data_IF_563681845093
#
_entry.id   IF_563681845093
#
_cell.length_a   1.000
_cell.length_b   1.000
_cell.length_c   1.000
_cell.angle_alpha   90.00
_cell.angle_beta   90.00
_cell.angle_gamma   90.00
#
_symmetry.space_group_name_H-M   'P 1'
#
loop_
_entity.id
_entity.type
_entity.pdbx_description
1 polymer ?
#
# COMPACT_ATOMS: atom_id res chain seq x y z
N UNK A 1 -19.74 0.05 4.16
CA UNK A 1 -18.48 -0.76 4.77
C UNK A 1 -17.35 -0.22 4.85
N UNK A 2 -16.84 1.11 5.57
CA UNK A 2 -15.37 2.10 5.51
C UNK A 2 -14.94 1.51 5.80
N UNK A 3 -13.52 1.44 4.83
CA UNK A 3 -12.04 0.89 5.59
C UNK A 3 -11.50 1.88 5.88
N UNK A 4 -11.29 1.92 7.38
CA UNK A 4 -10.84 2.66 8.04
C UNK A 4 -9.06 1.71 7.97
N UNK A 5 -8.73 2.20 7.62
CA UNK A 5 -7.08 2.13 7.45
C UNK A 5 -6.25 2.86 6.27
N UNK A 6 -6.79 4.26 6.32
CA UNK A 6 -6.14 5.15 4.94
C UNK A 6 -5.97 6.59 4.89
N UNK A 7 -5.85 6.86 6.53
CA UNK A 7 -6.44 8.09 6.54
C UNK A 7 -5.49 9.19 6.13
N UNK A 8 -3.72 8.96 6.26
CA UNK A 8 -2.89 9.91 5.65
C UNK A 8 -2.85 9.81 3.98
N UNK A 9 -3.09 8.82 3.70
CA UNK A 9 -2.94 8.77 1.85
C UNK A 9 -3.91 9.31 1.15
N UNK A 10 -4.99 9.38 1.76
CA UNK A 10 -6.35 9.55 0.96
C UNK A 10 -6.22 11.08 1.56
N UNK A 11 -5.85 11.51 2.23
CA UNK A 11 -5.69 12.87 2.73
C UNK A 11 -5.01 13.39 2.18
N UNK A 12 -3.74 13.60 1.87
CA UNK A 12 -2.55 13.90 0.95
C UNK A 12 -3.31 13.70 -0.68
N UNK A 13 -3.73 12.88 -1.36
CA UNK A 13 -4.48 12.74 -2.11
C UNK A 13 -5.19 13.71 -2.50
N UNK A 14 -6.14 13.36 -1.51
CA UNK A 14 -7.37 14.74 -1.94
C UNK A 14 -6.52 16.48 -1.66
N UNK A 15 -5.81 16.87 -0.87
CA UNK A 15 -5.53 18.25 -0.28
C UNK A 15 -4.22 18.11 -1.86
N UNK A 16 -3.74 17.15 -2.27
CA UNK A 16 -2.71 17.14 -4.02
C UNK A 16 -3.55 17.58 -5.09
N UNK A 17 -5.45 17.46 -4.95
CA UNK A 17 -5.52 17.34 -5.92
C UNK A 17 -6.32 16.37 -6.94
N UNK A 18 -5.08 15.36 -6.54
CA UNK A 18 -5.51 14.07 -7.25
C UNK A 18 -6.80 13.48 -7.50
N UNK A 19 -7.78 13.32 -6.58
CA UNK A 19 -9.00 13.17 -6.81
C UNK A 19 -9.84 13.98 -7.72
N UNK A 20 -9.47 15.34 -7.78
CA UNK A 20 -9.99 16.44 -8.84
C UNK A 20 -9.87 15.87 -10.11
N UNK A 21 -8.36 15.94 -10.40
CA UNK A 21 -7.79 15.48 -11.77
C UNK A 21 -8.34 14.13 -12.56
N UNK A 22 -7.96 13.15 -11.17
CA UNK A 22 -8.85 11.82 -11.77
C UNK A 22 -10.32 11.76 -11.93
N UNK A 23 -10.87 12.46 -11.32
CA UNK A 23 -12.81 12.58 -11.74
C UNK A 23 -12.70 13.41 -12.56
N UNK A 24 -12.03 14.33 -12.94
CA UNK A 24 -12.09 15.10 -14.49
C UNK A 24 -11.94 14.36 -15.53
N UNK A 25 -11.05 13.84 -15.38
CA UNK A 25 -10.21 12.93 -16.53
C UNK A 25 -11.41 11.94 -16.93
N UNK A 26 -11.95 11.69 -15.91
CA UNK A 26 -12.82 10.12 -16.25
C UNK A 26 -14.49 10.47 -16.63
N UNK A 27 -14.92 12.27 -16.31
CA UNK A 27 -15.50 12.81 -16.83
C UNK A 27 -15.62 13.29 -18.35
N UNK A 28 -14.46 13.65 -18.57
CA UNK A 28 -13.74 13.99 -20.01
C UNK A 28 -14.40 12.71 -20.91
N UNK A 29 -13.49 11.22 -20.22
CA UNK A 29 -13.86 10.42 -21.28
C UNK A 29 -15.23 9.86 -21.24
N UNK A 30 -15.85 9.65 -20.48
CA UNK A 30 -17.05 9.27 -20.43
C UNK A 30 -18.36 9.96 -21.75
N UNK A 31 -17.72 11.79 -21.56
CA UNK A 31 -18.10 12.07 -22.45
C UNK A 31 -18.10 12.06 -23.72
N UNK A 32 -16.30 11.45 -24.37
CA UNK A 32 -16.28 10.71 -25.69
C UNK A 32 -16.83 9.86 -25.91
N UNK A 33 -16.83 9.07 -24.92
CA UNK A 33 -17.72 7.63 -25.25
C UNK A 33 -19.21 8.44 -25.14
N UNK A 34 -19.64 8.83 -25.48
CA UNK A 34 -21.47 9.13 -25.61
C UNK A 34 -22.00 8.82 -24.06
N UNK A 35 -21.44 8.10 -23.27
CA UNK A 35 -22.46 7.49 -21.86
C UNK A 35 -22.84 8.67 -21.46
N UNK A 36 -22.47 9.91 -21.11
CA UNK A 36 -22.68 11.64 -20.58
C UNK A 36 -24.62 11.12 -20.33
N UNK A 37 -24.63 11.43 -19.18
CA UNK A 37 -26.76 11.30 -18.88
C UNK A 37 -27.18 12.71 -19.34
N UNK A 38 -28.33 12.91 -20.34
CA UNK A 38 -28.71 13.70 -20.84
C UNK A 38 -28.93 15.13 -20.60
N UNK A 39 -29.98 14.69 -19.37
CA UNK A 39 -29.79 15.68 -18.22
C UNK A 39 -29.24 16.11 -17.58
N UNK A 40 -29.01 17.66 -17.91
CA UNK A 40 -27.64 18.72 -17.69
C UNK A 40 -27.55 18.48 -16.26
N UNK A 41 -26.08 18.49 -15.40
CA UNK A 41 -25.22 18.24 -14.24
C UNK A 41 -24.99 17.08 -14.10
N UNK A 42 -24.16 16.53 -15.16
CA UNK A 42 -22.95 15.36 -14.49
C UNK A 42 -21.89 16.37 -14.07
N UNK A 43 -21.58 16.81 -12.85
CA UNK A 43 -20.86 17.46 -12.09
C UNK A 43 -19.97 16.57 -11.87
N UNK A 44 -18.40 16.72 -12.28
CA UNK A 44 -17.63 15.43 -12.06
C UNK A 44 -17.35 15.21 -10.70
N UNK A 45 -17.19 13.62 -9.95
CA UNK A 45 -17.12 13.38 -9.10
C UNK A 45 -15.70 13.24 -8.32
N UNK A 46 -15.03 14.09 -7.37
CA UNK A 46 -13.62 12.96 -6.92
C UNK A 46 -13.32 12.12 -6.97
N UNK A 47 -12.41 11.12 -7.63
CA UNK A 47 -12.14 10.12 -7.58
C UNK A 47 -10.94 9.40 -6.80
N UNK A 48 -10.78 8.59 -5.97
CA UNK A 48 -9.49 7.66 -5.36
C UNK A 48 -8.62 7.53 -7.07
N UNK A 49 -7.53 7.38 -6.56
CA UNK A 49 -6.75 6.51 -7.76
C UNK A 49 -6.84 5.55 -7.46
N UNK A 50 -6.35 4.13 -8.65
CA UNK A 50 -6.75 2.96 -8.71
C UNK A 50 -6.02 1.76 -7.93
N UNK A 51 -4.82 2.66 -7.42
CA UNK A 51 -3.85 2.35 -6.58
C UNK A 51 -3.37 3.21 -5.66
N UNK A 52 -2.60 2.77 -4.72
CA UNK A 52 -1.75 3.78 -3.43
C UNK A 52 -0.82 3.88 -4.14
N UNK A 53 -0.83 4.63 -5.32
CA UNK A 53 0.61 5.28 -5.92
C UNK A 53 1.10 5.95 -4.94
N UNK A 54 0.75 6.89 -4.13
CA UNK A 54 1.69 7.18 -2.66
C UNK A 54 2.47 6.81 -2.18
N UNK A 55 1.90 5.66 -1.30
CA UNK A 55 2.37 4.42 -0.56
C UNK A 55 3.69 4.15 -0.88
N UNK A 56 3.02 3.20 -2.08
CA UNK A 56 3.99 2.52 -2.78
C UNK A 56 5.41 3.59 -3.13
N UNK A 57 5.28 4.53 -3.90
CA UNK A 57 6.28 5.41 -4.34
C UNK A 57 7.12 5.89 -3.35
N UNK A 58 6.66 6.08 -1.93
CA UNK A 58 7.36 6.51 -0.53
C UNK A 58 7.50 5.54 -0.04
N UNK A 59 7.31 4.03 -0.05
CA UNK A 59 8.14 2.58 0.60
C UNK A 59 8.83 2.81 -0.28
N UNK A 60 9.46 2.81 -1.40
CA UNK A 60 10.39 1.88 -2.47
C UNK A 60 11.31 3.71 -1.87
N UNK A 61 11.20 4.74 -1.95
CA UNK A 61 12.07 6.05 -1.58
C UNK A 61 12.62 5.87 -0.24
N UNK A 62 11.92 5.56 0.58
CA UNK A 62 12.04 5.14 1.85
C UNK A 62 12.92 3.62 1.94
N UNK A 63 13.17 2.48 1.00
CA UNK A 63 13.98 1.48 1.00
C UNK A 63 15.08 2.19 0.07
N UNK A 64 15.07 3.02 -0.40
CA UNK A 64 16.60 3.58 -1.15
C UNK A 64 17.40 4.29 -0.09
N UNK A 65 16.56 5.21 0.33
CA UNK A 65 17.61 6.04 1.54
C UNK A 65 17.82 5.29 2.91
N UNK A 66 17.23 4.19 3.35
CA UNK A 66 17.85 3.35 4.59
C UNK A 66 19.09 2.63 3.82
N UNK A 67 19.08 1.92 2.45
CA UNK A 67 20.23 1.80 1.32
C UNK A 67 21.45 2.08 1.52
N UNK A 68 21.44 3.39 1.26
CA UNK A 68 22.13 4.83 1.28
C UNK A 68 23.28 4.74 2.66
N UNK A 69 21.72 5.41 3.27
CA UNK A 69 21.94 5.28 4.97
C UNK A 69 23.00 4.43 5.67
N UNK A 70 22.75 2.97 5.58
CA UNK A 70 23.45 2.19 5.61
C UNK A 70 24.82 2.11 4.71
N UNK A 71 24.75 2.19 3.68
CA UNK A 71 26.19 2.69 3.37
C UNK A 71 27.07 3.70 3.01
N UNK A 72 26.55 4.78 3.86
CA UNK A 72 27.22 5.44 4.48
C UNK A 72 27.72 5.22 5.89
N UNK A 73 26.97 4.47 6.81
CA UNK A 73 27.53 4.05 7.96
C UNK A 73 28.26 2.70 7.86
N UNK A 74 28.99 2.19 6.67
CA UNK A 74 29.64 1.21 6.93
C UNK A 74 31.21 2.10 6.43
N UNK A 75 30.85 2.87 5.41
CA UNK A 75 32.44 3.53 4.61
C UNK A 75 32.71 5.04 5.40
N UNK A 76 31.90 5.63 5.96
CA UNK A 76 31.85 6.85 6.47
C UNK A 76 31.75 6.85 8.54
N UNK A 77 31.11 5.67 8.88
CA UNK A 77 30.69 5.50 10.55
C UNK A 77 29.71 6.64 10.55
N UNK A 78 29.41 6.60 11.88
CA UNK A 78 28.35 7.51 12.13
C UNK A 78 27.09 6.89 12.04
N UNK A 79 25.65 7.97 12.45
CA UNK A 79 24.38 7.61 12.72
C UNK A 79 23.84 8.24 11.47
N UNK A 80 23.06 7.84 10.45
CA UNK A 80 21.98 8.95 9.23
C UNK A 80 20.73 8.69 9.64
N UNK A 81 20.11 10.09 9.18
CA UNK A 81 18.00 9.72 9.15
C UNK A 81 18.07 9.96 8.21
N UNK A 82 16.70 9.49 7.57
CA UNK A 82 16.11 9.31 6.38
C UNK A 82 14.41 9.90 6.61
N UNK A 83 14.23 10.97 5.82
CA UNK A 83 12.81 11.34 6.10
C UNK A 83 12.24 11.31 4.61
N UNK A 84 10.56 10.97 4.24
CA UNK A 84 10.49 10.58 3.05
C UNK A 84 8.62 11.15 3.70
N UNK A 85 8.69 12.53 2.82
CA UNK A 85 6.90 13.03 2.52
C UNK A 85 6.13 12.77 1.62
N UNK A 86 5.00 12.24 1.95
CA UNK A 86 4.00 11.39 1.32
C UNK A 86 3.59 13.08 0.34
N UNK A 87 3.56 14.03 0.64
CA UNK A 87 3.29 15.54 -0.27
C UNK A 87 4.16 15.92 -0.65
N UNK A 88 5.64 15.43 -0.82
CA UNK A 88 6.89 15.37 -1.46
C UNK A 88 6.17 14.55 -2.52
N UNK A 89 6.43 13.68 -2.31
CA UNK A 89 6.33 12.29 -3.31
C UNK A 89 4.73 12.31 -4.28
N UNK A 90 3.78 13.13 -3.91
CA UNK A 90 2.55 14.04 -4.61
C UNK A 90 3.06 14.71 -5.51
N UNK A 91 4.04 15.79 -4.94
CA UNK A 91 4.51 16.65 -6.17
C UNK A 91 5.26 16.33 -7.02
N UNK A 92 6.08 14.95 -6.55
CA UNK A 92 7.24 14.45 -7.75
C UNK A 92 6.25 13.61 -8.80
N UNK A 93 5.12 12.80 -8.28
CA UNK A 93 4.23 12.07 -9.31
C UNK A 93 3.71 13.09 -10.21
N UNK A 94 3.27 14.56 -9.74
CA UNK A 94 2.45 15.28 -10.61
C UNK A 94 3.39 15.75 -11.66
N UNK A 95 4.97 16.12 -11.40
CA UNK A 95 5.78 16.35 -12.35
C UNK A 95 6.02 15.09 -13.49
N UNK A 96 5.67 13.67 -13.22
CA UNK A 96 5.43 12.97 -14.60
C UNK A 96 4.40 13.30 -15.68
N UNK A 97 4.01 14.39 -15.49
CA UNK A 97 2.99 14.52 -16.52
C UNK A 97 1.81 13.84 -16.03
N UNK A 98 0.87 14.32 -17.21
CA UNK A 98 -0.83 13.40 -17.55
C UNK A 98 -0.66 12.40 -18.45
N UNK A 99 -1.47 11.39 -19.00
CA UNK A 99 -1.92 10.58 -20.22
C UNK A 99 -3.38 11.85 -20.66
N UNK A 100 -3.69 11.43 -21.70
CA UNK A 100 -5.04 11.95 -22.31
C UNK A 100 -6.44 10.88 -21.29
N UNK A 101 -7.36 11.32 -20.98
CA UNK A 101 -8.65 10.23 -20.69
C UNK A 101 -8.58 9.35 -21.59
N UNK A 102 -8.46 9.24 -22.77
CA UNK A 102 -8.65 8.18 -23.89
C UNK A 102 -7.86 7.10 -23.49
N UNK A 103 -6.62 7.34 -23.24
CA UNK A 103 -5.62 6.91 -22.98
C UNK A 103 -5.50 5.84 -21.64
N UNK A 104 -5.83 7.12 -20.74
CA UNK A 104 -5.94 6.00 -18.97
C UNK A 104 -7.14 4.79 -18.74
N UNK A 105 -8.33 5.73 -19.56
CA UNK A 105 -9.50 4.53 -19.09
C UNK A 105 -9.73 3.81 -20.67
N UNK A 106 -9.22 4.33 -21.47
CA UNK A 106 -9.92 3.65 -22.73
C UNK A 106 -8.85 2.37 -23.49
N UNK A 107 -7.87 1.98 -22.83
CA UNK A 107 -6.63 1.34 -23.33
C UNK A 107 -6.15 0.56 -22.52
N UNK A 108 -6.10 0.54 -21.23
CA UNK A 108 -6.06 0.15 -19.75
C UNK A 108 -6.67 -1.18 -19.99
N UNK A 109 -6.21 -2.28 -19.47
CA UNK A 109 -6.58 -3.52 -19.06
C UNK A 109 -7.67 -3.84 -17.90
N UNK A 110 -8.79 -4.34 -18.13
CA UNK A 110 -9.41 -4.28 -17.03
C UNK A 110 -9.24 -4.79 -15.55
N UNK A 111 -9.70 -4.60 -14.41
CA UNK A 111 -9.09 -5.02 -13.54
C UNK A 111 -9.86 -6.53 -13.72
N UNK A 112 -8.71 -7.27 -12.81
CA UNK A 112 -9.54 -8.83 -12.68
C UNK A 112 -10.96 -9.39 -12.06
N UNK A 113 -11.44 -9.76 -13.12
CA UNK A 113 -12.82 -9.99 -11.96
C UNK A 113 -12.37 -10.73 -10.80
N UNK A 114 -13.26 -10.15 -9.81
CA UNK A 114 -13.34 -10.51 -8.42
C UNK A 114 -13.50 -12.06 -8.29
N UNK A 115 -13.07 -13.53 -8.33
CA UNK A 115 -14.11 -14.70 -8.13
C UNK A 115 -13.35 -15.77 -7.71
N UNK A 116 -13.70 -16.80 -8.21
CA UNK A 116 -13.14 -18.51 -7.58
C UNK A 116 -13.35 -19.16 -9.17
N UNK A 117 -12.38 -19.84 -9.32
CA UNK A 117 -10.98 -19.87 -9.08
C UNK A 117 -10.29 -18.57 -8.91
N UNK A 118 -9.11 -18.36 -8.41
CA UNK A 118 -8.13 -17.05 -8.60
C UNK A 118 -7.85 -17.21 -9.87
N UNK A 119 -7.30 -16.12 -9.93
CA UNK A 119 -6.66 -15.69 -11.11
C UNK A 119 -4.95 -16.28 -10.70
N UNK A 120 -4.34 -16.83 -12.11
CA UNK A 120 -3.28 -17.89 -11.85
C UNK A 120 -1.95 -17.17 -11.18
N UNK A 121 -2.16 -15.77 -11.41
CA UNK A 121 -1.06 -15.06 -10.69
C UNK A 121 -1.30 -14.77 -8.85
N UNK A 122 -2.77 -14.51 -8.49
CA UNK A 122 -2.81 -14.75 -7.47
C UNK A 122 -3.36 -15.79 -6.55
N UNK A 123 -3.63 -16.77 -7.36
CA UNK A 123 -3.51 -18.20 -6.97
C UNK A 123 -1.90 -18.74 -6.28
N UNK A 124 -1.05 -18.49 -7.48
CA UNK A 124 0.53 -19.21 -7.13
C UNK A 124 1.03 -18.20 -5.82
N UNK A 125 0.38 -17.51 -5.51
CA UNK A 125 0.50 -16.28 -4.03
C UNK A 125 -0.35 -16.90 -3.25
N UNK A 126 -1.25 -17.18 -3.05
CA UNK A 126 -2.55 -18.04 -2.28
C UNK A 126 -1.95 -19.20 -1.25
N UNK A 127 -2.49 -19.12 -0.17
CA UNK A 127 -2.11 -19.98 0.71
C UNK A 127 -3.72 -20.58 1.05
N UNK A 128 -4.27 -21.91 1.41
CA UNK A 128 -4.98 -22.32 2.24
C UNK A 128 -5.18 -22.29 3.81
N UNK A 129 -5.49 -21.29 4.47
CA UNK A 129 -5.26 -21.33 5.83
C UNK A 129 -6.36 -21.90 6.30
N UNK A 130 -6.80 -22.76 7.54
CA UNK A 130 -7.54 -23.17 8.63
C UNK A 130 -7.91 -22.29 9.91
N UNK A 131 -9.08 -21.47 10.24
CA UNK A 131 -9.34 -20.90 10.81
C UNK A 131 -9.12 -21.18 12.20
N UNK A 132 -8.47 -20.82 13.21
CA UNK A 132 -8.10 -20.90 14.49
C UNK A 132 -9.64 -21.04 15.38
N UNK A 133 -9.71 -22.11 15.87
CA UNK A 133 -10.70 -22.73 17.03
C UNK A 133 -10.30 -21.02 18.31
N UNK A 134 -11.14 -20.04 17.87
CA UNK A 134 -10.65 -18.59 19.00
C UNK A 134 -10.63 -19.03 20.56
N UNK A 135 -10.13 -18.28 21.02
CA UNK A 135 -10.96 -18.57 22.36
C UNK A 135 -11.67 -19.24 23.23
N UNK A 136 -12.92 -19.10 22.89
CA UNK A 136 -14.20 -19.52 22.99
C UNK A 136 -14.74 -21.08 22.43
N UNK A 137 -13.50 -21.79 21.58
CA UNK A 137 -13.59 -22.61 21.58
C UNK A 137 -14.44 -23.27 20.20
N UNK A 138 -15.44 -22.13 20.00
CA UNK A 138 -16.37 -22.22 18.70
C UNK A 138 -15.96 -22.22 17.61
N UNK A 139 -14.83 -21.05 17.24
CA UNK A 139 -14.83 -21.52 15.47
C UNK A 139 -15.21 -22.68 14.86
N UNK A 140 -15.33 -22.86 13.89
CA UNK A 140 -16.03 -23.88 12.83
C UNK A 140 -14.16 -24.14 12.10
N UNK A 141 -13.46 -23.61 11.73
CA UNK A 141 -12.29 -24.22 11.40
C UNK A 141 -12.19 -23.79 9.96
N UNK A 142 -13.13 -23.16 9.46
CA UNK A 142 -13.38 -22.79 7.97
C UNK A 142 -11.72 -22.83 7.15
N UNK A 143 -12.09 -23.15 5.61
CA UNK A 143 -10.85 -23.54 5.19
C UNK A 143 -10.94 -21.83 4.45
N UNK A 144 -10.30 -20.71 4.56
CA UNK A 144 -10.06 -19.82 4.25
C UNK A 144 -9.03 -19.53 3.17
N UNK A 145 -8.37 -18.60 2.07
CA UNK A 145 -7.69 -18.38 1.03
C UNK A 145 -7.25 -16.94 1.76
N UNK A 146 -5.88 -17.31 1.58
CA UNK A 146 -5.03 -15.71 2.44
C UNK A 146 -3.53 -15.88 1.40
N UNK A 147 -3.09 -14.15 0.86
CA UNK A 147 -2.17 -14.27 0.03
C UNK A 147 -1.08 -15.10 0.77
N UNK A 148 0.28 -15.44 0.46
CA UNK A 148 1.41 -16.29 1.59
C UNK A 148 1.93 -14.95 1.77
N UNK A 149 3.44 -14.98 2.65
CA UNK A 149 4.12 -13.97 2.87
C UNK A 149 4.49 -13.63 2.07
N UNK A 150 5.25 -12.54 1.73
CA UNK A 150 5.83 -11.83 0.81
C UNK A 150 7.75 -12.41 1.16
N UNK A 151 7.92 -12.81 2.44
CA UNK A 151 9.28 -12.78 2.12
C UNK A 151 9.73 -14.47 2.54
N UNK A 152 10.23 -14.48 0.70
CA UNK A 152 11.05 -15.78 0.89
C UNK A 152 12.22 -16.32 1.52
N UNK A 153 12.56 -16.45 2.64
CA UNK A 153 14.22 -16.44 3.26
C UNK A 153 14.70 -17.68 3.37
N UNK A 154 15.36 -18.31 2.61
CA UNK A 154 16.28 -19.48 2.45
C UNK A 154 16.84 -20.02 4.24
N UNK A 155 17.63 -19.12 4.88
CA UNK A 155 17.58 -19.04 6.39
C UNK A 155 16.71 -18.77 7.93
N UNK A 156 15.84 -18.22 7.28
CA UNK A 156 14.59 -17.65 8.29
C UNK A 156 13.48 -17.94 7.60
N UNK A 157 12.81 -18.92 7.47
CA UNK A 157 12.02 -19.25 6.72
C UNK A 157 10.56 -18.83 7.32
N UNK A 158 9.47 -18.20 6.65
CA UNK A 158 8.34 -17.73 7.34
C UNK A 158 7.63 -18.78 7.47
N UNK A 159 7.29 -18.80 8.56
CA UNK A 159 6.30 -19.86 8.73
C UNK A 159 4.83 -20.05 9.14
N UNK A 160 4.47 -20.18 8.07
CA UNK A 160 2.65 -20.00 7.53
C UNK A 160 1.62 -21.36 7.89
N UNK A 161 1.16 -21.02 9.42
CA UNK A 161 -0.27 -22.36 9.85
C UNK A 161 0.40 -23.24 10.30
N UNK A 162 -0.31 -23.35 11.35
CA UNK A 162 -0.40 -24.44 12.21
C UNK A 162 0.40 -24.65 13.36
N UNK A 163 0.50 -24.38 14.53
CA UNK A 163 1.22 -24.90 15.75
C UNK A 163 0.36 -26.04 15.60
N UNK A 164 1.08 -27.81 15.56
CA UNK A 164 0.43 -28.72 16.13
C UNK A 164 -0.54 -28.94 17.52
N UNK A 165 -1.29 -29.72 16.83
CA UNK A 165 -2.69 -30.50 18.09
C UNK A 165 -1.17 -30.67 19.46
N UNK A 166 -0.19 -31.17 18.94
CA UNK A 166 0.12 -32.03 20.08
C UNK A 166 1.85 -31.59 20.48
N UNK A 167 1.77 -30.13 19.97
CA UNK A 167 3.32 -29.84 21.11
C UNK A 167 2.94 -28.90 22.19
N UNK A 168 3.40 -28.95 23.54
CA UNK A 168 3.43 -28.43 23.94
C UNK A 168 4.31 -26.85 24.25
N UNK A 169 3.60 -26.10 22.74
CA UNK A 169 4.50 -25.08 22.52
C UNK A 169 4.81 -23.89 23.90
N UNK A 170 5.57 -23.72 24.06
CA UNK A 170 5.98 -22.16 25.06
C UNK A 170 4.82 -21.22 24.45
N UNK A 171 4.00 -20.54 25.24
CA UNK A 171 3.48 -19.41 24.74
C UNK A 171 3.81 -18.10 23.49
N UNK A 172 5.33 -18.16 23.86
CA UNK A 172 6.18 -17.83 23.25
C UNK A 172 6.86 -17.98 21.97
N UNK A 173 5.99 -19.06 20.93
CA UNK A 173 6.34 -19.32 19.54
C UNK A 173 5.36 -18.53 18.57
N UNK A 174 4.88 -17.43 18.98
CA UNK A 174 3.89 -16.53 17.83
C UNK A 174 4.64 -17.14 16.79
N UNK A 175 4.31 -17.38 15.70
CA UNK A 175 4.22 -16.98 13.97
C UNK A 175 3.57 -15.90 14.07
N UNK A 176 4.35 -14.47 13.87
CA UNK A 176 3.26 -13.36 13.59
C UNK A 176 2.15 -12.97 13.59
N UNK A 177 1.12 -12.96 14.37
CA UNK A 177 0.21 -12.14 13.30
C UNK A 177 0.53 -10.84 13.55
N UNK A 178 0.47 -10.13 12.26
CA UNK A 178 0.74 -9.17 11.95
C UNK A 178 -0.54 -7.68 12.78
N UNK A 179 -0.01 -7.37 13.69
CA UNK A 179 -1.09 -6.94 15.04
C UNK A 179 -0.06 -4.96 14.15
N UNK A 180 -0.97 -4.73 13.21
CA UNK A 180 -0.65 -3.11 13.53
C UNK A 180 -1.60 -2.44 14.26
N UNK A 181 -0.82 -1.94 15.25
CA UNK A 181 -1.09 -0.65 15.85
C UNK A 181 -0.86 0.29 15.29
N UNK A 182 -1.74 1.80 14.94
CA UNK A 182 -0.87 2.89 14.50
C UNK A 182 -1.51 3.72 16.01
N UNK A 183 -0.11 4.16 16.46
CA UNK A 183 0.00 5.02 16.88
C UNK A 183 0.62 6.24 16.56
N UNK A 184 0.45 7.49 16.69
CA UNK A 184 0.20 8.49 16.60
C UNK A 184 1.98 9.34 16.14
N UNK A 185 1.99 10.23 15.15
CA UNK A 185 3.04 10.89 14.73
C UNK A 185 3.02 12.35 14.37
N UNK A 186 3.22 13.34 15.48
CA UNK A 186 2.61 14.65 14.68
C UNK A 186 3.79 15.43 13.79
N UNK A 187 3.10 16.12 13.13
CA UNK A 187 4.01 17.33 12.19
C UNK A 187 5.58 16.97 11.85
N UNK A 188 5.89 16.95 10.40
CA UNK A 188 7.48 17.49 9.76
C UNK A 188 6.61 18.05 8.03
N UNK A 189 6.71 19.83 8.23
CA UNK A 189 6.59 20.47 7.54
C UNK A 189 7.69 20.32 5.57
N UNK A 190 7.22 20.86 4.86
CA UNK A 190 8.45 20.76 3.49
C UNK A 190 9.38 21.37 3.14
N UNK A 191 10.17 20.31 2.87
CA UNK A 191 11.44 20.56 1.71
C UNK A 191 12.26 19.66 1.44
N UNK A 192 12.37 19.23 -0.20
CA UNK A 192 13.37 18.16 -0.52
C UNK A 192 14.53 18.03 0.03
N UNK A 193 14.83 17.51 0.46
CA UNK A 193 16.48 16.69 0.39
C UNK A 193 16.52 15.27 1.09
N UNK A 194 17.38 14.56 0.25
CA UNK A 194 17.56 13.35 1.08
C UNK A 194 18.62 13.78 1.83
N UNK A 195 18.13 14.32 2.88
CA UNK A 195 19.03 14.69 3.74
C UNK A 195 19.43 14.01 4.70
N UNK A 196 20.84 13.31 5.04
CA UNK A 196 21.26 11.92 5.17
C UNK A 196 22.18 12.84 6.31
N UNK A 197 21.95 13.44 7.03
CA UNK A 197 22.45 14.00 8.76
C UNK A 197 23.15 13.46 9.87
N UNK A 198 24.41 13.76 9.67
CA UNK A 198 25.16 13.12 10.48
C UNK A 198 24.48 13.27 11.97
N UNK A 199 24.15 12.26 12.78
CA UNK A 199 23.30 13.24 14.36
C UNK A 199 24.87 13.15 14.60
N UNK A 200 25.62 12.95 14.96
CA UNK A 200 27.24 13.32 15.82
C UNK A 200 27.40 15.02 15.34
N UNK A 201 27.01 15.42 14.43
CA UNK A 201 27.42 16.98 14.11
C UNK A 201 26.20 18.15 14.92
N UNK A 202 25.33 17.68 15.70
CA UNK A 202 24.37 18.33 16.40
C UNK A 202 24.50 18.68 17.41
#
# INVERSE_FOLDING_TARGET
MEATGGALTTLVQTATGFNVDEGKAYSEYLGEKGDRKKNGEEEWKPRPLPMQALDHAAGYFLAFGVNVALSRMITEGGSWEVRVSLAAVGQWIRSLGRLSPHQAFGIGKPFPELGVPLQAELGGLSIEWREHKGDDGKGKGRKMTALRHAAVLSRTPVREGILGENEDVDDDDWGSPMRLGADGFEKACTRWEVETRNLREG
#
